data_IF_391997224202
#
_entry.id   IF_391997224202
#
_cell.length_a   1.000
_cell.length_b   1.000
_cell.length_c   1.000
_cell.angle_alpha   90.00
_cell.angle_beta   90.00
_cell.angle_gamma   90.00
#
_symmetry.space_group_name_H-M   'P 1'
#
loop_
_entity.id
_entity.type
_entity.pdbx_description
1 polymer ?
#
# COMPACT_ATOMS: atom_id res chain seq x y z
N UNK A 1 -59.56 -3.85 -54.79
CA UNK A 1 -59.56 -3.67 -56.03
C UNK A 1 -58.77 -2.71 -56.70
N UNK A 2 -57.69 -3.11 -57.65
CA UNK A 2 -57.26 -1.99 -58.19
C UNK A 2 -57.82 -1.13 -59.46
N UNK A 3 -58.12 0.02 -58.91
CA UNK A 3 -59.51 1.21 -59.33
C UNK A 3 -58.44 1.21 -60.57
N UNK A 4 -59.67 1.21 -61.44
CA UNK A 4 -59.09 1.13 -63.33
C UNK A 4 -58.39 2.81 -63.94
N UNK A 5 -57.94 3.56 -62.60
CA UNK A 5 -57.89 4.81 -63.37
C UNK A 5 -56.27 5.45 -63.07
N UNK A 6 -55.67 4.29 -62.60
CA UNK A 6 -53.69 4.37 -62.60
C UNK A 6 -52.75 4.00 -62.99
N UNK A 7 -52.08 4.51 -64.43
CA UNK A 7 -51.69 3.98 -65.14
C UNK A 7 -49.87 4.09 -64.84
N UNK A 8 -49.04 2.79 -65.50
CA UNK A 8 -48.04 3.44 -65.02
C UNK A 8 -46.72 4.48 -65.64
N UNK A 9 -47.51 5.10 -66.11
CA UNK A 9 -46.53 6.69 -66.32
C UNK A 9 -47.24 8.09 -65.21
N UNK A 10 -48.12 7.65 -64.06
CA UNK A 10 -48.55 8.61 -63.37
C UNK A 10 -47.41 8.99 -62.40
N UNK A 11 -47.00 9.76 -62.15
CA UNK A 11 -45.87 10.43 -60.61
C UNK A 11 -46.68 9.75 -59.44
N UNK A 12 -45.77 9.23 -58.69
CA UNK A 12 -46.28 8.37 -57.55
C UNK A 12 -46.91 9.49 -56.30
N UNK A 13 -46.71 10.42 -56.31
CA UNK A 13 -47.75 11.22 -55.72
C UNK A 13 -49.06 11.84 -56.19
N UNK A 14 -49.26 11.98 -57.47
CA UNK A 14 -50.74 12.09 -58.21
C UNK A 14 -51.29 10.32 -58.16
N UNK A 15 -50.74 9.47 -58.45
CA UNK A 15 -50.92 8.31 -58.26
C UNK A 15 -52.10 8.02 -56.81
N UNK A 16 -51.16 8.13 -55.63
CA UNK A 16 -52.02 8.20 -54.36
C UNK A 16 -52.65 9.08 -54.18
N UNK A 17 -53.11 10.61 -54.59
CA UNK A 17 -54.05 11.27 -54.62
C UNK A 17 -55.04 10.99 -55.24
N UNK A 18 -54.94 10.25 -56.12
CA UNK A 18 -56.11 9.04 -56.79
C UNK A 18 -56.79 8.41 -56.33
N UNK A 19 -56.22 8.00 -55.64
CA UNK A 19 -56.27 6.45 -55.23
C UNK A 19 -57.23 6.68 -54.31
N UNK A 20 -56.66 7.39 -52.87
CA UNK A 20 -57.37 8.30 -52.07
C UNK A 20 -58.71 9.16 -52.35
N UNK A 21 -58.77 9.33 -53.45
CA UNK A 21 -59.90 10.32 -53.84
C UNK A 21 -61.31 8.90 -54.43
N UNK A 22 -60.84 8.20 -54.77
CA UNK A 22 -61.54 7.02 -55.61
C UNK A 22 -61.99 6.11 -54.18
N UNK A 23 -60.98 5.87 -52.95
CA UNK A 23 -61.27 5.24 -51.88
C UNK A 23 -62.19 5.53 -51.04
N UNK A 24 -62.96 6.96 -51.12
CA UNK A 24 -63.94 7.70 -50.26
C UNK A 24 -63.34 8.12 -48.99
N UNK A 25 -62.03 7.67 -49.13
CA UNK A 25 -61.34 7.49 -47.11
C UNK A 25 -61.03 9.56 -47.37
N UNK A 26 -62.07 10.24 -47.48
CA UNK A 26 -61.68 11.31 -46.86
C UNK A 26 -61.18 11.19 -45.41
N UNK A 27 -59.83 11.57 -45.36
CA UNK A 27 -59.49 11.46 -43.79
C UNK A 27 -59.96 13.20 -43.42
N UNK A 28 -60.69 12.70 -42.55
CA UNK A 28 -61.19 14.11 -42.09
C UNK A 28 -60.52 15.19 -41.69
N UNK A 29 -60.72 16.51 -42.11
CA UNK A 29 -59.31 17.26 -41.80
C UNK A 29 -59.72 17.99 -39.95
N UNK A 30 -59.44 17.27 -39.15
CA UNK A 30 -58.69 18.00 -38.33
C UNK A 30 -60.24 17.57 -37.25
N UNK A 31 -60.07 16.26 -36.43
CA UNK A 31 -60.74 15.82 -36.20
C UNK A 31 -60.17 16.58 -34.63
N UNK A 32 -60.77 17.64 -34.22
CA UNK A 32 -60.24 18.15 -32.95
C UNK A 32 -61.26 17.30 -31.44
N UNK A 33 -60.39 16.79 -30.90
CA UNK A 33 -60.62 15.99 -29.91
C UNK A 33 -61.67 16.88 -28.90
N UNK A 34 -62.85 16.26 -28.56
CA UNK A 34 -64.21 16.57 -28.08
C UNK A 34 -63.63 17.48 -26.73
N UNK A 35 -63.97 18.74 -26.36
CA UNK A 35 -63.24 19.71 -25.19
C UNK A 35 -63.58 18.81 -24.37
N UNK A 36 -63.88 17.68 -23.90
CA UNK A 36 -63.93 16.85 -22.32
C UNK A 36 -63.07 16.14 -22.52
N UNK A 37 -62.41 15.65 -23.38
CA UNK A 37 -61.14 14.44 -23.50
C UNK A 37 -59.69 15.79 -23.95
N UNK A 38 -59.89 16.98 -24.49
CA UNK A 38 -58.93 17.69 -24.32
C UNK A 38 -58.70 18.06 -23.12
N UNK A 39 -59.86 18.50 -21.92
CA UNK A 39 -59.45 18.75 -20.79
C UNK A 39 -58.90 18.21 -19.85
N UNK A 40 -59.92 16.58 -20.29
CA UNK A 40 -58.99 15.24 -19.48
C UNK A 40 -57.83 14.91 -19.53
N UNK A 41 -56.99 14.87 -21.03
CA UNK A 41 -55.59 15.13 -21.58
C UNK A 41 -54.94 15.91 -20.58
N UNK A 42 -54.57 17.38 -20.40
CA UNK A 42 -54.72 18.46 -19.69
C UNK A 42 -54.70 18.31 -18.40
N UNK A 43 -55.21 17.35 -17.60
CA UNK A 43 -55.44 16.95 -16.25
C UNK A 43 -54.34 16.15 -15.95
N UNK A 44 -54.57 15.25 -16.57
CA UNK A 44 -53.52 13.81 -17.17
C UNK A 44 -52.05 14.30 -17.30
N UNK A 45 -51.80 15.29 -17.98
CA UNK A 45 -50.55 15.86 -18.32
C UNK A 45 -49.64 16.01 -17.00
N UNK A 46 -50.68 17.16 -16.52
CA UNK A 46 -50.30 18.14 -14.87
C UNK A 46 -50.21 17.44 -14.21
N UNK A 47 -50.61 16.01 -13.81
CA UNK A 47 -51.09 15.40 -12.52
C UNK A 47 -49.26 14.64 -12.90
N UNK A 48 -48.96 14.08 -14.12
CA UNK A 48 -47.85 13.61 -14.21
C UNK A 48 -46.85 14.11 -14.40
N UNK A 49 -46.48 15.50 -14.42
CA UNK A 49 -45.89 16.35 -14.25
C UNK A 49 -45.58 16.60 -12.22
N UNK A 50 -46.49 16.60 -11.98
CA UNK A 50 -46.49 16.68 -10.09
C UNK A 50 -46.21 15.71 -9.97
N UNK A 51 -46.31 14.87 -10.44
CA UNK A 51 -45.69 13.02 -10.11
C UNK A 51 -44.38 12.88 -10.03
N UNK A 52 -44.43 13.33 -11.44
CA UNK A 52 -42.68 12.95 -11.73
C UNK A 52 -41.77 14.17 -11.14
N UNK A 53 -42.35 15.29 -10.73
CA UNK A 53 -41.86 16.27 -9.84
C UNK A 53 -41.69 15.63 -8.29
N UNK A 54 -42.26 15.59 -7.91
CA UNK A 54 -42.68 15.18 -6.61
C UNK A 54 -40.90 13.44 -6.31
N UNK A 55 -41.72 12.43 -7.15
CA UNK A 55 -40.99 10.98 -7.19
C UNK A 55 -39.20 11.82 -7.64
N UNK A 56 -38.73 12.51 -8.36
CA UNK A 56 -37.65 13.30 -8.02
C UNK A 56 -37.21 13.67 -7.44
N UNK A 57 -37.68 14.68 -6.58
CA UNK A 57 -37.50 15.76 -5.55
C UNK A 57 -37.11 13.96 -3.92
N UNK A 58 -38.34 13.52 -3.73
CA UNK A 58 -37.71 12.08 -3.20
C UNK A 58 -36.65 11.47 -3.68
N UNK A 59 -36.38 11.07 -4.75
CA UNK A 59 -35.43 10.49 -4.96
C UNK A 59 -34.14 10.97 -5.01
N UNK A 60 -33.96 12.48 -5.15
CA UNK A 60 -33.17 13.02 -4.72
C UNK A 60 -32.92 13.40 -3.02
N UNK A 61 -33.67 13.30 -2.14
CA UNK A 61 -33.24 13.51 -1.11
C UNK A 61 -33.06 12.16 -0.41
N UNK A 62 -33.44 11.05 -0.85
CA UNK A 62 -33.15 9.80 -0.59
C UNK A 62 -31.62 9.80 -0.91
N UNK A 63 -31.37 9.91 -2.06
CA UNK A 63 -30.02 10.04 -2.49
C UNK A 63 -28.70 10.38 -1.54
N UNK A 64 -29.18 12.06 -1.29
CA UNK A 64 -28.91 12.45 -0.25
C UNK A 64 -28.41 11.77 1.31
N UNK A 65 -30.02 11.32 1.76
CA UNK A 65 -29.56 10.81 3.24
C UNK A 65 -29.11 9.64 3.09
N UNK A 66 -28.90 9.19 1.79
CA UNK A 66 -28.32 7.71 1.83
C UNK A 66 -26.53 8.32 1.95
N UNK A 67 -26.21 8.80 1.00
CA UNK A 67 -24.90 9.39 0.77
C UNK A 67 -24.46 9.92 2.68
N UNK A 68 -25.23 10.55 3.24
CA UNK A 68 -24.63 11.33 4.20
C UNK A 68 -24.56 9.79 5.49
N UNK A 69 -25.31 9.24 5.27
CA UNK A 69 -25.64 7.40 6.50
C UNK A 69 -24.09 7.00 6.16
N UNK A 70 -23.75 7.01 4.57
CA UNK A 70 -22.46 6.03 4.11
C UNK A 70 -20.83 7.00 4.45
N UNK A 71 -21.23 8.32 4.76
CA UNK A 71 -20.56 8.86 5.21
C UNK A 71 -20.17 8.87 6.56
N UNK A 72 -21.30 8.59 7.12
CA UNK A 72 -20.73 8.25 8.51
C UNK A 72 -20.61 7.13 8.97
N UNK A 73 -21.15 5.68 8.15
CA UNK A 73 -20.14 4.81 8.71
C UNK A 73 -19.07 4.88 8.40
N UNK A 74 -18.28 5.19 7.41
CA UNK A 74 -17.17 5.18 6.71
C UNK A 74 -16.02 6.59 7.86
N UNK A 75 -16.85 7.26 8.16
CA UNK A 75 -16.23 8.29 9.36
C UNK A 75 -15.99 7.53 10.41
N UNK A 76 -16.87 7.02 11.43
CA UNK A 76 -17.54 6.27 12.42
C UNK A 76 -16.28 5.11 12.33
N UNK A 77 -16.24 3.94 11.59
CA UNK A 77 -14.84 3.25 11.26
C UNK A 77 -13.80 3.91 11.52
N UNK A 78 -13.31 4.80 10.27
CA UNK A 78 -12.05 5.29 10.54
C UNK A 78 -12.02 5.43 12.22
N UNK A 79 -12.84 6.50 12.74
CA UNK A 79 -12.27 6.96 14.05
C UNK A 79 -12.64 5.69 15.54
N UNK A 80 -13.23 4.82 14.76
CA UNK A 80 -13.00 3.40 15.72
C UNK A 80 -11.69 2.79 15.58
N UNK A 81 -11.03 2.84 14.18
CA UNK A 81 -9.74 2.36 13.80
C UNK A 81 -8.52 3.42 14.57
N UNK A 82 -9.02 4.65 14.43
CA UNK A 82 -7.96 5.33 14.88
C UNK A 82 -8.10 5.07 16.71
N UNK A 83 -9.12 5.25 17.35
CA UNK A 83 -9.18 4.95 18.64
C UNK A 83 -8.01 4.31 19.25
N UNK A 84 -7.62 3.24 18.75
CA UNK A 84 -7.08 2.40 19.34
C UNK A 84 -5.17 2.84 19.64
N UNK A 85 -5.15 4.02 18.34
CA UNK A 85 -3.90 4.52 18.69
C UNK A 85 -4.16 5.56 19.96
N UNK A 86 -2.51 5.51 20.13
CA UNK A 86 -2.26 6.49 21.54
C UNK A 86 -1.68 7.93 20.80
N UNK A 87 -1.29 8.58 21.49
CA UNK A 87 -0.63 10.06 20.78
C UNK A 87 0.48 10.12 19.83
N UNK A 88 1.46 9.23 20.76
CA UNK A 88 3.19 8.54 20.34
C UNK A 88 2.81 8.24 19.40
N UNK A 89 2.00 6.94 19.03
CA UNK A 89 1.54 5.83 17.80
C UNK A 89 1.07 6.58 16.70
N UNK A 90 0.06 8.22 16.79
CA UNK A 90 0.11 9.11 15.76
C UNK A 90 0.98 9.69 14.85
N UNK A 91 1.86 9.78 16.12
CA UNK A 91 3.34 10.59 15.89
C UNK A 91 4.89 9.45 15.59
N UNK A 92 4.23 8.33 15.08
CA UNK A 92 5.32 7.48 14.78
C UNK A 92 6.05 7.66 13.66
N UNK A 93 5.88 8.16 12.58
CA UNK A 93 6.47 8.59 11.33
C UNK A 93 7.49 10.17 11.75
N UNK A 94 6.79 10.84 12.37
CA UNK A 94 7.36 11.90 13.33
C UNK A 94 8.39 11.60 14.31
N UNK A 95 8.51 10.69 14.95
CA UNK A 95 9.79 9.98 15.82
C UNK A 95 10.92 9.00 15.19
N UNK A 96 10.39 8.22 13.78
CA UNK A 96 11.36 7.55 13.15
C UNK A 96 12.10 8.14 11.67
N UNK A 97 11.75 9.33 10.69
CA UNK A 97 11.89 9.45 9.76
C UNK A 97 13.45 10.25 10.07
N UNK A 98 13.76 11.22 11.47
CA UNK A 98 14.72 11.87 11.82
C UNK A 98 15.96 11.14 11.91
N UNK A 99 15.79 10.00 12.43
CA UNK A 99 16.80 8.84 11.83
C UNK A 99 17.54 8.59 10.90
N UNK A 100 17.22 8.27 9.83
CA UNK A 100 17.22 7.61 8.59
C UNK A 100 18.10 8.43 7.60
N UNK A 101 17.90 9.73 7.79
CA UNK A 101 19.57 10.86 7.01
C UNK A 101 20.59 10.23 8.81
N UNK A 102 20.50 10.19 9.63
CA UNK A 102 21.89 10.33 10.42
C UNK A 102 22.35 8.82 9.43
N UNK A 103 21.81 7.33 9.22
CA UNK A 103 22.54 6.72 8.76
C UNK A 103 22.90 7.06 7.00
N UNK A 104 22.65 8.03 6.05
CA UNK A 104 22.99 8.26 5.03
C UNK A 104 24.04 9.14 5.68
N UNK A 105 24.68 9.68 6.93
CA UNK A 105 25.35 10.63 6.27
C UNK A 105 27.14 10.14 6.69
N UNK A 106 28.21 10.41 7.17
CA UNK A 106 29.90 10.13 7.02
C UNK A 106 29.40 8.93 7.87
N UNK A 107 29.87 7.97 8.29
CA UNK A 107 30.12 6.47 9.04
C UNK A 107 31.32 7.25 10.46
N UNK A 108 30.44 7.16 11.19
CA UNK A 108 31.28 7.69 12.70
C UNK A 108 32.06 6.77 13.16
N UNK A 109 31.91 5.72 12.70
CA UNK A 109 32.23 4.07 13.28
C UNK A 109 31.82 2.95 13.72
N UNK A 110 31.79 1.97 14.48
CA UNK A 110 31.09 0.84 14.83
C UNK A 110 30.82 1.51 16.58
N UNK A 111 30.18 0.88 16.74
CA UNK A 111 29.27 1.03 18.37
C UNK A 111 28.32 -0.09 18.64
N UNK A 112 28.75 -0.60 19.76
CA UNK A 112 27.75 -1.41 20.21
C UNK A 112 27.80 -0.84 22.13
N UNK A 113 25.86 -0.80 22.26
CA UNK A 113 26.31 -0.20 23.46
C UNK A 113 26.46 -0.87 24.58
N UNK A 114 26.42 -0.81 25.77
CA UNK A 114 26.81 -1.85 26.87
C UNK A 114 25.78 -2.61 26.89
N UNK A 115 24.84 -1.83 27.13
CA UNK A 115 23.49 -2.54 27.26
C UNK A 115 23.32 -3.69 26.21
N UNK A 116 23.58 -4.07 25.28
CA UNK A 116 23.62 -5.49 24.34
C UNK A 116 24.22 -6.39 24.72
N UNK A 117 25.24 -5.86 25.68
CA UNK A 117 26.58 -6.92 25.83
C UNK A 117 26.43 -7.91 26.80
N UNK A 118 25.38 -7.78 27.89
CA UNK A 118 25.32 -8.87 28.69
C UNK A 118 24.51 -10.48 28.12
N UNK A 119 25.01 -11.54 28.88
CA UNK A 119 23.88 -12.51 28.21
C UNK A 119 22.84 -12.34 27.94
N UNK A 120 21.99 -12.98 26.48
CA UNK A 120 20.84 -12.68 26.21
C UNK A 120 19.91 -11.45 26.59
N UNK A 121 20.62 -10.32 26.55
CA UNK A 121 20.40 -8.54 26.18
C UNK A 121 20.23 -8.61 25.02
N UNK A 122 20.89 -8.63 24.17
CA UNK A 122 20.71 -8.56 22.66
C UNK A 122 19.25 -9.18 22.36
N UNK A 123 19.01 -10.69 22.57
CA UNK A 123 17.95 -11.51 22.11
C UNK A 123 16.62 -11.02 22.53
N UNK A 124 17.04 -10.09 24.48
CA UNK A 124 15.38 -9.59 24.81
C UNK A 124 15.27 -8.31 24.10
N UNK A 125 16.29 -7.19 23.33
CA UNK A 125 15.97 -6.54 22.66
C UNK A 125 16.09 -6.57 21.57
N UNK A 126 16.00 -7.52 20.63
CA UNK A 126 14.87 -7.65 19.57
C UNK A 126 13.93 -8.20 19.47
N UNK A 127 13.28 -9.03 20.89
CA UNK A 127 12.24 -9.20 20.93
C UNK A 127 11.34 -8.29 20.87
N UNK A 128 11.61 -7.03 21.18
CA UNK A 128 10.69 -5.70 21.01
C UNK A 128 10.07 -5.50 19.63
N UNK A 129 8.82 -4.87 19.50
CA UNK A 129 8.00 -4.43 18.38
C UNK A 129 9.31 -3.63 17.46
N UNK A 130 9.49 -4.11 16.45
CA UNK A 130 10.62 -3.36 15.75
C UNK A 130 10.36 -2.64 14.61
N UNK A 131 10.27 -1.60 14.01
CA UNK A 131 10.41 -1.41 12.40
C UNK A 131 11.57 -1.28 11.26
N UNK A 132 11.44 -1.78 10.50
CA UNK A 132 12.56 -2.59 9.50
C UNK A 132 12.60 -1.46 8.37
N UNK A 133 13.95 -1.40 8.08
CA UNK A 133 13.98 -0.19 6.51
C UNK A 133 15.34 -1.50 6.53
N UNK A 134 15.26 -1.47 5.18
CA UNK A 134 16.56 -1.71 4.18
C UNK A 134 16.53 -1.41 2.96
N UNK A 135 17.66 -0.51 2.46
CA UNK A 135 17.52 0.19 1.50
C UNK A 135 19.26 0.56 0.57
N UNK A 136 19.01 1.22 -0.41
CA UNK A 136 20.26 1.66 -0.66
C UNK A 136 20.70 3.16 -0.41
N UNK A 137 22.23 3.44 -0.24
CA UNK A 137 22.75 4.94 0.88
C UNK A 137 21.93 5.69 0.09
N UNK A 138 22.04 5.71 -1.09
CA UNK A 138 21.38 7.56 -1.77
C UNK A 138 19.99 7.24 -1.68
N UNK A 139 19.12 6.45 -1.09
CA UNK A 139 18.00 6.89 -0.58
C UNK A 139 17.77 7.07 0.76
N UNK A 140 18.28 6.79 1.81
CA UNK A 140 17.77 7.83 3.25
C UNK A 140 17.75 8.97 3.18
N UNK A 141 18.08 9.54 2.48
CA UNK A 141 18.10 11.27 2.09
C UNK A 141 17.37 12.17 1.93
N UNK A 142 16.79 11.31 0.45
CA UNK A 142 15.58 12.29 -0.06
C UNK A 142 13.88 11.41 -0.33
N UNK A 143 14.73 9.34 -0.34
CA UNK A 143 13.88 9.28 -1.53
C UNK A 143 13.25 7.86 -0.29
N UNK A 144 13.30 7.85 0.72
CA UNK A 144 12.86 6.88 1.75
C UNK A 144 11.56 6.52 1.41
N UNK A 145 10.45 6.94 0.64
CA UNK A 145 9.36 6.38 0.62
C UNK A 145 9.72 4.80 -0.49
N UNK A 146 10.75 5.28 -1.51
CA UNK A 146 11.41 3.84 -2.75
C UNK A 146 11.62 2.93 -1.98
N UNK A 147 12.71 3.28 -1.00
CA UNK A 147 13.52 2.51 -0.14
C UNK A 147 12.67 1.59 0.82
N UNK A 148 11.21 2.39 0.89
CA UNK A 148 10.23 1.65 1.94
C UNK A 148 9.21 0.18 1.34
N UNK A 149 9.31 1.07 0.00
CA UNK A 149 8.38 0.15 -0.67
C UNK A 149 9.31 -1.04 -1.02
N UNK A 150 10.48 -1.20 -1.54
CA UNK A 150 11.30 -2.19 -2.13
C UNK A 150 11.58 -3.10 -0.47
N UNK A 151 11.96 -2.27 0.60
CA UNK A 151 12.20 -3.19 1.83
C UNK A 151 11.33 -4.05 2.12
N UNK A 152 11.29 -5.32 2.06
CA UNK A 152 11.23 -6.24 3.02
C UNK A 152 11.54 -7.45 3.80
N UNK A 153 10.65 -8.33 5.10
CA UNK A 153 11.56 -8.63 5.52
C UNK A 153 12.64 -9.85 5.31
N UNK A 154 13.55 -9.50 4.77
CA UNK A 154 14.67 -10.40 4.11
C UNK A 154 15.31 -11.81 4.81
N UNK A 155 16.14 -12.63 4.34
CA UNK A 155 16.99 -13.21 5.63
C UNK A 155 18.10 -12.94 6.44
N UNK A 156 18.09 -11.50 5.98
CA UNK A 156 19.10 -10.58 7.16
C UNK A 156 18.35 -10.70 8.59
N UNK A 157 16.86 -9.94 8.22
CA UNK A 157 15.62 -10.15 9.42
C UNK A 157 15.52 -11.41 10.26
N UNK A 158 15.24 -12.47 9.21
CA UNK A 158 15.12 -13.96 9.92
C UNK A 158 16.28 -14.81 10.57
N UNK A 159 17.43 -14.65 10.63
CA UNK A 159 19.02 -14.79 10.73
C UNK A 159 18.96 -13.96 12.23
N UNK A 160 18.58 -12.75 12.31
CA UNK A 160 19.19 -12.02 13.19
C UNK A 160 17.93 -12.47 14.45
N UNK A 161 16.90 -12.91 14.57
CA UNK A 161 16.18 -13.56 15.47
C UNK A 161 15.73 -14.72 15.64
N UNK A 162 16.44 -15.71 14.68
CA UNK A 162 16.77 -17.26 14.57
C UNK A 162 17.80 -17.54 13.87
N UNK A 163 19.29 -17.28 14.44
CA UNK A 163 19.99 -17.63 13.51
C UNK A 163 20.19 -19.27 13.39
N UNK A 164 20.89 -19.83 12.08
CA UNK A 164 21.80 -20.78 12.07
C UNK A 164 22.26 -21.41 13.55
N UNK A 165 23.00 -22.26 13.34
CA UNK A 165 23.88 -23.11 14.06
C UNK A 165 25.29 -22.95 13.61
N UNK A 166 25.40 -22.63 12.41
CA UNK A 166 26.67 -22.43 12.16
C UNK A 166 26.88 -22.03 10.64
N UNK A 167 27.65 -20.98 10.34
CA UNK A 167 28.06 -20.31 9.23
C UNK A 167 28.47 -20.91 8.26
N UNK A 168 27.70 -21.91 7.54
CA UNK A 168 27.78 -22.75 6.31
C UNK A 168 26.75 -22.24 5.11
N UNK A 169 26.92 -22.61 3.81
CA UNK A 169 26.20 -22.52 2.83
C UNK A 169 24.79 -22.86 2.60
N UNK A 170 24.88 -24.12 3.03
CA UNK A 170 23.93 -24.69 2.76
C UNK A 170 22.76 -24.13 4.13
N UNK A 171 23.28 -24.29 5.39
CA UNK A 171 22.12 -23.37 6.38
C UNK A 171 21.38 -22.15 6.17
N UNK A 172 22.34 -21.40 5.52
CA UNK A 172 22.25 -20.13 4.95
C UNK A 172 21.42 -19.72 4.11
N UNK A 173 21.68 -20.88 2.78
CA UNK A 173 21.03 -20.70 1.52
C UNK A 173 18.74 -21.36 2.29
N UNK A 174 19.23 -22.37 2.93
CA UNK A 174 17.91 -22.45 3.83
C UNK A 174 17.20 -21.44 4.47
N UNK A 175 17.42 -20.85 4.69
CA UNK A 175 17.23 -19.42 5.34
C UNK A 175 16.81 -18.28 4.31
N UNK A 176 17.70 -18.04 3.42
CA UNK A 176 17.32 -17.29 2.33
C UNK A 176 16.15 -17.69 1.79
N UNK A 177 16.19 -19.05 1.38
CA UNK A 177 14.84 -19.47 0.73
C UNK A 177 13.58 -19.36 1.31
N UNK A 178 13.60 -20.00 2.60
CA UNK A 178 12.45 -19.32 3.76
C UNK A 178 12.38 -17.62 3.72
N UNK A 179 13.17 -17.31 3.58
CA UNK A 179 12.64 -15.65 4.00
C UNK A 179 11.97 -15.31 2.33
N UNK A 180 12.54 -15.87 0.88
CA UNK A 180 11.72 -15.39 -0.28
C UNK A 180 10.83 -16.16 -0.27
N UNK A 181 10.42 -17.37 -0.08
CA UNK A 181 9.10 -17.88 0.10
C UNK A 181 7.75 -17.00 0.53
N UNK A 182 7.86 -15.99 1.27
CA UNK A 182 6.95 -15.39 1.89
C UNK A 182 5.92 -16.26 2.91
N UNK A 183 5.88 -17.18 3.41
CA UNK A 183 5.27 -18.22 4.06
C UNK A 183 5.35 -17.62 5.47
N UNK A 184 4.29 -17.73 5.47
CA UNK A 184 4.11 -16.54 7.64
C UNK A 184 4.30 -18.00 8.63
N UNK A 185 4.73 -19.22 8.74
CA UNK A 185 5.58 -19.98 9.16
C UNK A 185 7.05 -19.75 9.18
N UNK A 186 7.60 -20.05 7.97
CA UNK A 186 8.90 -19.27 7.57
C UNK A 186 9.22 -17.45 8.71
N UNK A 187 8.53 -16.88 8.85
CA UNK A 187 8.85 -15.68 9.07
C UNK A 187 8.53 -15.22 10.55
N UNK A 188 7.56 -16.23 11.37
CA UNK A 188 7.08 -16.57 13.07
C UNK A 188 7.95 -15.60 13.58
N UNK A 189 9.84 -16.22 13.65
CA UNK A 189 10.99 -15.63 14.23
C UNK A 189 11.10 -14.29 14.16
N UNK A 190 10.05 -13.49 13.70
CA UNK A 190 10.41 -11.88 12.86
C UNK A 190 9.05 -11.61 13.06
N UNK A 191 7.79 -12.32 13.62
CA UNK A 191 6.71 -11.88 13.59
C UNK A 191 6.29 -10.48 14.23
N UNK A 192 6.92 -9.43 15.14
CA UNK A 192 7.70 -8.19 15.86
C UNK A 192 8.23 -7.39 15.44
N UNK A 193 8.67 -7.55 13.89
CA UNK A 193 9.38 -6.96 13.27
C UNK A 193 7.83 -6.19 11.90
N UNK A 194 8.03 -5.14 11.77
CA UNK A 194 7.16 -4.37 11.11
C UNK A 194 7.88 -3.56 9.72
N UNK A 195 7.32 -3.87 8.82
CA UNK A 195 8.23 -2.89 7.67
C UNK A 195 7.32 -1.33 7.91
N UNK A 196 8.60 -0.33 7.32
CA UNK A 196 8.38 0.88 7.40
C UNK A 196 7.49 1.26 6.64
N UNK A 197 7.44 0.61 5.64
CA UNK A 197 6.38 1.47 4.33
C UNK A 197 4.90 1.04 4.75
N UNK A 198 4.42 -0.31 5.45
CA UNK A 198 3.39 -0.29 5.86
C UNK A 198 2.71 0.60 6.82
N UNK A 199 3.21 0.89 7.61
CA UNK A 199 3.04 2.17 8.62
C UNK A 199 2.89 3.17 7.50
N UNK A 200 3.66 4.27 6.95
CA UNK A 200 4.21 5.06 5.72
C UNK A 200 2.39 5.19 5.09
N UNK A 201 1.99 3.68 4.32
CA UNK A 201 0.87 4.06 4.06
C UNK A 201 -0.52 3.61 4.51
N UNK A 202 -0.19 2.81 5.76
CA UNK A 202 -1.42 2.75 6.42
C UNK A 202 -1.47 3.88 7.38
N UNK A 203 -1.04 4.38 8.36
CA UNK A 203 -1.34 5.37 9.38
C UNK A 203 -1.99 6.59 8.48
N UNK A 204 -1.97 7.28 7.46
CA UNK A 204 -2.55 8.59 6.71
C UNK A 204 -3.75 8.09 6.44
N UNK A 205 -4.43 7.19 6.73
CA UNK A 205 -5.85 6.63 6.70
C UNK A 205 -6.60 7.02 7.99
N UNK A 206 -5.48 6.89 8.60
CA UNK A 206 -5.99 7.04 10.56
C UNK A 206 -6.22 8.52 10.89
N UNK A 207 -5.67 9.44 10.14
CA UNK A 207 -5.59 10.68 10.15
C UNK A 207 -6.34 11.32 10.47
N UNK A 208 -6.89 12.82 11.30
CA UNK A 208 -7.87 13.55 10.96
C UNK A 208 -8.15 13.61 9.72
N UNK A 209 -7.10 14.11 8.53
CA UNK A 209 -7.34 14.33 7.14
C UNK A 209 -8.11 13.72 6.47
N UNK A 210 -7.80 12.39 6.53
CA UNK A 210 -8.44 11.41 6.09
C UNK A 210 -10.28 11.27 6.49
N UNK A 211 -10.69 11.88 8.03
CA UNK A 211 -11.60 12.10 7.93
C UNK A 211 -12.37 12.91 7.53
N UNK A 212 -11.85 14.09 7.11
CA UNK A 212 -12.13 15.23 6.49
C UNK A 212 -12.15 15.20 4.89
N UNK A 213 -11.78 13.87 4.59
CA UNK A 213 -12.08 13.48 2.95
C UNK A 213 -13.03 12.71 3.11
N UNK A 214 -13.36 12.08 3.95
CA UNK A 214 -14.43 11.33 4.00
C UNK A 214 -15.86 12.33 4.14
N UNK A 215 -15.64 13.19 4.76
CA UNK A 215 -17.13 13.82 5.05
C UNK A 215 -17.01 15.25 3.82
N UNK A 216 -16.21 15.39 3.18
CA UNK A 216 -16.39 16.16 1.93
C UNK A 216 -16.66 15.22 0.86
N UNK A 217 -16.56 14.18 0.37
CA UNK A 217 -16.80 13.25 -0.16
C UNK A 217 -17.96 13.50 -1.44
N UNK A 218 -18.25 14.11 -2.34
CA UNK A 218 -19.75 14.58 -2.71
C UNK A 218 -20.51 13.50 -3.41
N UNK A 219 -20.36 12.33 -3.57
CA UNK A 219 -20.87 11.40 -4.80
C UNK A 219 -20.31 10.44 -4.26
N UNK A 220 -21.47 9.01 -4.59
CA UNK A 220 -21.61 7.51 -4.42
C UNK A 220 -20.31 6.80 -4.79
N UNK A 221 -19.58 7.39 -5.96
CA UNK A 221 -19.09 6.82 -6.63
C UNK A 221 -17.21 7.18 -5.76
N UNK A 222 -17.40 8.83 -5.67
CA UNK A 222 -16.01 9.02 -4.53
C UNK A 222 -16.14 8.47 -3.13
N UNK A 223 -16.97 8.53 -2.32
CA UNK A 223 -17.44 7.68 -1.46
C UNK A 223 -17.07 6.36 -1.14
N UNK A 224 -17.33 5.45 -2.43
CA UNK A 224 -16.67 3.96 -2.77
C UNK A 224 -15.65 3.81 -2.83
N UNK A 225 -15.03 5.07 -3.50
CA UNK A 225 -13.48 5.15 -3.90
C UNK A 225 -12.47 5.23 -2.52
N UNK A 226 -13.17 5.89 -1.42
CA UNK A 226 -12.17 6.10 -0.63
C UNK A 226 -13.11 4.95 0.55
N UNK A 227 -13.93 4.47 0.76
CA UNK A 227 -13.98 3.07 1.09
C UNK A 227 -13.16 1.92 0.78
N UNK A 228 -12.59 1.76 -0.76
CA UNK A 228 -11.92 0.75 -1.32
C UNK A 228 -10.52 1.08 -0.71
N UNK A 229 -10.09 2.03 -0.74
CA UNK A 229 -8.81 2.49 -0.48
C UNK A 229 -8.44 2.01 0.94
N UNK A 230 -9.65 2.65 2.11
CA UNK A 230 -9.29 2.10 3.33
C UNK A 230 -9.15 0.73 3.24
N UNK A 231 -10.10 0.27 3.03
CA UNK A 231 -10.36 -1.42 2.99
C UNK A 231 -9.02 -2.46 2.58
N UNK A 232 -8.62 -1.68 1.75
CA UNK A 232 -7.44 -1.99 0.81
C UNK A 232 -6.18 -1.46 1.78
N UNK A 233 -5.97 -0.85 2.66
CA UNK A 233 -4.64 -0.01 3.38
C UNK A 233 -4.35 -1.11 4.48
N UNK A 234 -3.18 -1.46 4.71
CA UNK A 234 -2.50 -2.37 5.24
C UNK A 234 -2.51 -1.86 7.33
N UNK A 235 -3.72 -1.14 7.38
CA UNK A 235 -4.29 -0.60 8.60
C UNK A 235 -3.51 -1.56 9.89
N UNK A 236 -3.78 -2.69 10.27
CA UNK A 236 -3.23 -3.57 10.82
C UNK A 236 -1.94 -3.64 11.16
N UNK A 237 -0.63 -3.81 10.54
CA UNK A 237 0.29 -3.62 10.31
C UNK A 237 1.16 -2.04 10.89
N UNK A 238 0.28 -1.51 10.15
CA UNK A 238 0.20 0.44 10.21
C UNK A 238 0.51 0.74 12.24
N UNK A 239 -0.92 -0.17 12.01
CA UNK A 239 -1.02 -0.18 13.55
C UNK A 239 -0.03 -0.48 14.86
N UNK A 240 0.64 -1.55 14.31
CA UNK A 240 1.85 -2.83 14.79
C UNK A 240 2.99 -2.11 14.97
N UNK A 241 3.38 -1.36 13.64
CA UNK A 241 4.67 -0.67 13.67
C UNK A 241 4.78 0.24 14.31
N UNK A 242 3.24 1.36 13.93
CA UNK A 242 2.99 2.45 15.01
C UNK A 242 3.42 2.28 16.70
N UNK A 243 3.10 0.99 16.92
CA UNK A 243 3.90 0.53 18.15
C UNK A 243 5.25 0.21 18.42
N UNK A 244 6.03 -0.15 17.43
CA UNK A 244 7.74 0.12 17.94
C UNK A 244 8.34 0.69 18.68
N UNK A 245 9.08 -0.32 19.35
CA UNK A 245 10.24 0.16 20.47
C UNK A 245 11.40 0.84 19.84
N UNK A 246 11.41 -0.40 18.56
CA UNK A 246 12.78 -0.32 18.18
C UNK A 246 12.67 0.08 16.55
N UNK A 247 13.80 0.88 15.86
CA UNK A 247 14.15 1.37 14.60
C UNK A 247 15.27 0.12 13.98
N UNK A 248 15.32 -0.86 13.27
CA UNK A 248 16.16 -2.02 12.59
C UNK A 248 16.28 -0.91 10.72
N UNK A 249 17.77 -0.59 11.05
CA UNK A 249 17.95 -0.24 9.64
C UNK A 249 19.46 -0.74 8.96
N UNK A 250 19.26 -1.10 7.03
CA UNK A 250 20.20 -1.87 6.98
C UNK A 250 20.19 -1.12 5.90
N UNK A 251 21.21 -0.36 5.70
CA UNK A 251 21.97 0.35 4.55
C UNK A 251 22.85 -0.16 3.59
N UNK A 252 22.58 -0.36 2.43
CA UNK A 252 23.81 -0.92 1.59
C UNK A 252 24.40 0.36 0.74
N UNK A 253 25.90 0.14 1.21
CA UNK A 253 26.61 1.09 0.41
C UNK A 253 26.85 1.38 -1.05
N UNK A 254 27.57 2.20 -1.93
CA UNK A 254 27.57 1.99 -3.38
C UNK A 254 28.72 1.22 -3.57
N UNK A 255 29.03 0.41 -4.71
CA UNK A 255 30.52 -0.46 -4.70
C UNK A 255 31.60 0.64 -5.42
N UNK A 256 32.73 0.43 -4.67
CA UNK A 256 33.54 1.29 -5.33
C UNK A 256 34.38 0.48 -6.13
N UNK A 257 34.22 -0.40 -6.05
CA UNK A 257 35.09 -1.35 -7.58
C UNK A 257 34.89 -1.27 -8.60
N UNK A 258 35.58 -0.94 -9.63
CA UNK A 258 35.20 -0.95 -10.99
C UNK A 258 34.88 -2.26 -11.55
N UNK A 259 33.97 -2.35 -12.43
CA UNK A 259 33.47 -3.34 -13.48
C UNK A 259 31.91 -3.54 -13.83
N UNK A 260 31.78 -4.24 -15.09
CA UNK A 260 29.88 -4.57 -15.49
C UNK A 260 29.26 -5.20 -13.89
N UNK A 261 28.30 -3.74 -13.97
CA UNK A 261 26.79 -4.10 -13.23
C UNK A 261 26.07 -5.24 -13.76
N UNK A 262 26.55 -6.25 -13.47
CA UNK A 262 25.65 -7.64 -14.02
C UNK A 262 24.19 -7.97 -13.10
N UNK A 263 24.44 -7.85 -11.85
CA UNK A 263 22.97 -8.26 -10.43
C UNK A 263 23.59 -7.41 -9.78
N UNK A 264 22.54 -6.64 -9.12
CA UNK A 264 22.66 -6.19 -7.33
C UNK A 264 23.07 -7.49 -6.35
N UNK A 265 23.28 -6.96 -5.60
CA UNK A 265 23.75 -8.39 -4.57
C UNK A 265 25.07 -8.96 -4.85
N UNK A 266 25.50 -9.35 -6.31
CA UNK A 266 26.49 -10.28 -6.76
C UNK A 266 28.15 -9.56 -6.45
N UNK A 267 28.28 -8.57 -5.79
CA UNK A 267 29.74 -7.92 -5.52
C UNK A 267 30.11 -7.53 -4.20
N UNK A 268 31.15 -7.90 -3.78
CA UNK A 268 32.04 -7.18 -2.61
C UNK A 268 31.22 -5.50 -2.58
N UNK A 269 30.26 -5.14 -1.57
CA UNK A 269 30.35 -3.90 -0.95
C UNK A 269 30.15 -3.62 0.60
N UNK A 270 29.69 -2.56 1.06
CA UNK A 270 29.65 -2.01 2.61
C UNK A 270 28.25 -2.12 2.80
N UNK A 271 27.94 -2.69 4.36
CA UNK A 271 26.35 -2.69 4.76
C UNK A 271 26.39 -2.06 5.81
N UNK A 272 25.75 -1.27 6.46
CA UNK A 272 25.75 -0.57 7.82
C UNK A 272 24.55 -0.82 8.38
N UNK A 273 24.45 -1.61 9.67
CA UNK A 273 23.59 -1.58 10.65
C UNK A 273 23.28 -0.88 11.45
N UNK A 274 22.44 -0.51 11.78
CA UNK A 274 21.85 0.82 12.73
C UNK A 274 20.05 -0.13 13.58
N UNK A 275 20.63 -0.32 14.90
CA UNK A 275 19.79 -0.15 16.09
C UNK A 275 19.27 0.69 16.73
N UNK A 276 18.15 1.55 16.58
CA UNK A 276 18.05 2.41 17.42
C UNK A 276 16.38 1.81 18.36
N UNK A 277 17.00 2.40 19.50
CA UNK A 277 15.65 2.81 20.95
C UNK A 277 15.06 3.66 20.62
N UNK A 278 13.54 3.63 19.95
CA UNK A 278 12.54 5.12 19.76
C UNK A 278 12.46 5.87 20.85
N UNK A 279 12.02 4.49 22.30
CA UNK A 279 11.66 5.49 23.72
C UNK A 279 12.86 6.72 24.02
N UNK A 280 14.15 5.62 24.20
CA UNK A 280 14.87 6.34 25.01
C UNK A 280 16.25 7.67 24.08
N UNK A 281 15.41 7.36 22.71
CA UNK A 281 16.53 7.88 21.38
C UNK A 281 17.70 7.77 21.59
N UNK A 282 18.01 6.69 21.86
CA UNK A 282 19.74 5.77 21.54
C UNK A 282 19.64 4.93 20.49
N UNK A 283 21.18 5.39 19.89
CA UNK A 283 21.31 4.48 18.95
C UNK A 283 21.95 3.40 20.10
N UNK A 284 21.80 2.09 19.93
CA UNK A 284 22.26 0.64 20.66
C UNK A 284 23.09 0.37 19.90
N UNK A 285 22.83 -0.30 18.43
CA UNK A 285 23.95 -0.45 17.42
C UNK A 285 24.42 0.43 16.47
N UNK A 286 25.55 0.45 15.80
CA UNK A 286 25.67 0.60 14.56
C UNK A 286 27.01 0.15 13.94
N UNK A 287 27.27 -0.61 13.00
CA UNK A 287 28.04 -2.00 12.66
C UNK A 287 28.16 -1.14 11.18
N UNK A 288 29.61 -1.04 10.35
CA UNK A 288 29.57 -1.19 8.95
C UNK A 288 30.56 -3.07 8.71
N UNK A 289 29.99 -3.44 7.56
CA UNK A 289 30.89 -4.93 7.64
C UNK A 289 30.68 -4.82 5.74
N UNK A 290 31.42 -5.76 5.62
CA UNK A 290 31.95 -5.87 4.30
C UNK A 290 30.48 -7.42 3.75
N UNK A 291 30.39 -6.92 2.96
CA UNK A 291 29.53 -8.50 2.71
C UNK A 291 30.07 -8.45 0.96
N UNK A 292 30.75 -9.68 0.71
CA UNK A 292 31.98 -10.07 -0.02
C UNK A 292 30.94 -11.97 -0.31
N UNK A 293 29.76 -11.61 -1.85
CA UNK A 293 29.85 -13.29 -2.19
C UNK A 293 30.51 -14.26 -2.90
N UNK A 294 31.79 -13.87 -2.66
CA UNK A 294 32.74 -14.70 -3.65
C UNK A 294 33.11 -16.10 -3.03
N UNK A 295 32.83 -16.16 -1.30
CA UNK A 295 32.77 -17.79 -1.06
C UNK A 295 31.32 -18.50 -1.31
N UNK A 296 30.81 -17.89 -1.82
CA UNK A 296 29.39 -18.84 -2.28
C UNK A 296 29.14 -19.61 -3.27
N UNK A 297 29.43 -20.60 -3.93
CA UNK A 297 29.51 -21.88 -4.73
C UNK A 297 28.31 -20.93 -5.98
N UNK A 298 29.08 -21.15 -6.87
CA UNK A 298 28.12 -20.64 -8.45
C UNK A 298 27.24 -20.61 -8.75
N UNK A 299 26.44 -22.09 -8.77
CA UNK A 299 24.92 -21.96 -8.66
C UNK A 299 24.03 -21.63 -7.34
N UNK A 300 24.39 -21.46 -6.01
CA UNK A 300 24.09 -20.87 -5.12
C UNK A 300 23.69 -19.63 -5.31
N UNK A 301 24.81 -18.84 -5.67
CA UNK A 301 25.47 -17.13 -5.81
C UNK A 301 24.38 -16.90 -7.33
N UNK A 302 24.14 -17.55 -8.11
CA UNK A 302 23.37 -16.81 -9.29
C UNK A 302 21.72 -16.85 -8.71
N UNK A 303 20.93 -17.45 -8.06
CA UNK A 303 19.85 -17.31 -7.17
C UNK A 303 19.31 -16.99 -5.70
N UNK A 304 20.69 -17.00 -4.93
CA UNK A 304 20.79 -16.58 -3.66
C UNK A 304 21.51 -15.92 -2.79
N UNK A 305 22.66 -15.02 -3.47
CA UNK A 305 23.52 -14.04 -3.32
C UNK A 305 22.90 -13.65 -2.25
N UNK A 306 22.35 -12.62 -2.25
CA UNK A 306 22.06 -11.67 -1.41
C UNK A 306 21.07 -12.22 -0.58
N UNK A 307 20.42 -13.08 -0.44
CA UNK A 307 20.02 -13.79 0.51
C UNK A 307 20.72 -14.37 1.73
N UNK A 308 21.85 -15.39 1.29
CA UNK A 308 23.00 -15.72 2.12
C UNK A 308 23.63 -14.72 2.80
N UNK A 309 24.04 -14.10 2.01
CA UNK A 309 24.74 -12.68 2.52
C UNK A 309 24.00 -12.14 3.79
N UNK A 310 22.61 -11.91 3.66
CA UNK A 310 22.24 -11.14 4.08
C UNK A 310 22.22 -11.64 5.51
N UNK A 311 21.85 -12.98 5.25
CA UNK A 311 21.98 -13.86 6.29
C UNK A 311 23.32 -13.90 7.42
N UNK A 312 24.14 -13.76 6.55
CA UNK A 312 25.82 -13.70 7.11
C UNK A 312 26.06 -12.74 7.97
N UNK A 313 25.70 -11.80 7.33
CA UNK A 313 25.31 -10.24 7.90
C UNK A 313 25.26 -10.38 9.21
N UNK A 314 23.68 -11.38 9.47
CA UNK A 314 23.29 -11.38 10.94
C UNK A 314 23.96 -11.95 11.55
N UNK A 315 24.59 -13.27 11.14
CA UNK A 315 25.76 -13.90 12.42
C UNK A 315 26.76 -12.53 12.39
N UNK A 316 27.29 -11.81 12.07
CA UNK A 316 28.38 -10.92 12.20
C UNK A 316 27.64 -10.13 12.71
N UNK A 317 26.88 -9.27 13.21
CA UNK A 317 25.93 -8.59 13.46
C UNK A 317 26.02 -9.79 15.59
N UNK A 318 25.48 -10.54 15.25
CA UNK A 318 25.40 -11.22 16.75
C UNK A 318 27.13 -11.83 17.18
N UNK A 319 28.07 -11.61 16.31
CA UNK A 319 29.22 -12.19 16.45
C UNK A 319 30.14 -10.71 17.24
N UNK A 320 29.98 -9.62 16.74
CA UNK A 320 30.31 -8.23 17.32
C UNK A 320 29.62 -7.64 18.26
N UNK A 321 28.27 -8.08 18.65
CA UNK A 321 27.64 -8.20 20.08
C UNK A 321 27.88 -8.93 21.25
N UNK A 322 28.71 -9.87 20.74
CA UNK A 322 29.01 -10.71 22.34
C UNK A 322 30.43 -10.72 22.18
N UNK A 323 31.07 -9.71 20.84
CA UNK A 323 33.13 -9.60 21.27
C UNK A 323 32.86 -8.03 21.35
N UNK A 324 32.24 -7.58 21.80
CA UNK A 324 31.90 -6.21 22.51
C UNK A 324 32.32 -4.86 21.26
N UNK A 325 32.40 -5.39 20.21
CA UNK A 325 32.48 -4.48 19.19
C UNK A 325 34.10 -4.21 18.30
N UNK A 326 34.77 -5.77 18.95
CA UNK A 326 36.00 -6.11 18.69
C UNK A 326 36.10 -7.00 17.41
N UNK A 327 36.43 -6.06 16.27
CA UNK A 327 36.99 -7.05 15.14
C UNK A 327 37.78 -7.85 15.25
N UNK A 328 37.60 -9.47 15.17
CA UNK A 328 38.46 -10.72 15.37
C UNK A 328 39.02 -10.17 13.99
N UNK A 329 40.37 -9.45 13.73
CA UNK A 329 41.46 -9.78 12.48
C UNK A 329 41.63 -10.89 12.01
N UNK A 330 41.24 -11.29 11.50
CA UNK A 330 41.12 -12.54 10.35
C UNK A 330 41.72 -13.57 11.50
N UNK A 331 40.36 -14.83 10.60
CA UNK A 331 41.14 -15.85 10.26
C UNK A 331 40.31 -16.26 8.62
#
# INVERSE_FOLDING_TARGET
MPSLLVTKKMSPELAARVQAAVDGRRAPPGAKLAPRATSLLRIGATALIVVTCVWLGLSLHRAHRALEARRGELSERVRTEAAELGPDEHAALTRVLPWLPLFAGAYPGDLVADELRPSGAFASVLGRPTLYLRGPLSSFADRVDESAASSFKDAFVLCLHAPPTARTEPLLKAKARAAMSGRAEALLPAAGVERLHDVMIGLPFLSPDWDKKVGAARSREELGRLRRDFERAPIARAKAGARAKLLLVVVDEPNTEPGPTELDGERPHDVRVGLVDLGTRKVLLRLRRRVDPSWISPTARAEYASGIDSCALALDVHAAVANGGRVAAGE
#
